data_IF_072633913033
#
_entry.id   IF_072633913033
#
_cell.length_a   1.000
_cell.length_b   1.000
_cell.length_c   1.000
_cell.angle_alpha   90.00
_cell.angle_beta   90.00
_cell.angle_gamma   90.00
#
_symmetry.space_group_name_H-M   'P 1'
#
loop_
_entity.id
_entity.type
_entity.pdbx_description
1 polymer ?
#
# COMPACT_ATOMS: atom_id res chain seq x y z
N UNK A 1 -4.79 17.56 21.86
CA UNK A 1 -3.04 18.07 22.24
C UNK A 1 -2.63 18.37 20.81
N UNK A 2 -1.54 18.82 20.43
CA UNK A 2 -1.67 20.09 19.32
C UNK A 2 -0.93 18.71 18.84
N UNK A 3 -1.49 18.85 17.31
CA UNK A 3 -0.89 17.70 16.39
C UNK A 3 0.11 17.68 16.21
N UNK A 4 0.67 16.64 16.00
CA UNK A 4 2.76 16.59 15.45
C UNK A 4 3.03 16.59 14.49
N UNK A 5 3.85 17.43 13.97
CA UNK A 5 4.83 17.67 12.61
C UNK A 5 5.01 16.50 12.26
N UNK A 6 5.43 16.03 10.72
CA UNK A 6 6.17 15.03 10.42
C UNK A 6 6.98 14.89 10.77
N UNK A 7 8.41 15.71 11.21
CA UNK A 7 9.36 15.81 12.31
C UNK A 7 9.34 15.39 13.39
N UNK A 8 8.31 15.54 14.36
CA UNK A 8 7.97 14.86 15.56
C UNK A 8 7.68 13.76 15.34
N UNK A 9 6.74 13.36 14.24
CA UNK A 9 6.56 11.75 13.70
C UNK A 9 8.03 10.86 13.55
N UNK A 10 8.91 12.05 12.75
CA UNK A 10 9.77 11.19 11.86
C UNK A 10 11.16 11.00 13.23
N UNK A 11 11.64 11.95 14.54
CA UNK A 11 12.47 11.76 14.82
C UNK A 11 11.99 12.33 16.49
N UNK A 12 10.96 12.09 16.12
CA UNK A 12 10.31 12.34 17.76
C UNK A 12 10.74 10.96 19.01
N UNK A 13 11.23 11.36 20.22
CA UNK A 13 11.08 9.65 21.12
C UNK A 13 9.75 8.86 21.15
N UNK A 14 10.15 7.50 21.38
CA UNK A 14 9.45 6.74 22.00
C UNK A 14 9.37 6.13 20.83
N UNK A 15 8.12 4.72 21.25
CA UNK A 15 7.55 3.69 19.92
C UNK A 15 7.34 4.02 18.72
N UNK A 16 7.73 3.61 17.75
CA UNK A 16 6.90 4.22 16.02
C UNK A 16 6.68 3.17 15.48
N UNK A 17 5.35 3.81 14.73
CA UNK A 17 4.59 2.58 14.19
C UNK A 17 4.50 3.12 12.59
N UNK A 18 4.69 2.20 11.49
CA UNK A 18 3.99 1.74 9.98
C UNK A 18 2.90 1.69 9.94
N UNK A 19 2.94 2.18 8.79
CA UNK A 19 1.51 1.69 8.09
C UNK A 19 1.64 1.78 6.17
N UNK A 20 1.67 0.18 6.24
CA UNK A 20 2.01 0.04 4.93
C UNK A 20 0.42 -0.81 3.89
N UNK A 21 0.85 0.60 2.72
CA UNK A 21 -0.48 0.14 1.83
C UNK A 21 -0.28 -0.48 0.35
N UNK A 22 -0.87 -1.82 0.29
CA UNK A 22 -0.59 -2.48 -1.22
C UNK A 22 -1.15 -1.57 -2.27
N UNK A 23 -0.28 -1.87 -3.71
CA UNK A 23 -1.01 -2.34 -4.47
C UNK A 23 -2.13 -3.14 -4.73
N UNK A 24 -3.66 -2.70 -5.85
CA UNK A 24 -4.02 -3.81 -6.18
C UNK A 24 -5.71 -2.99 -7.00
N UNK A 25 -4.75 -1.10 -7.44
CA UNK A 25 -6.18 -0.43 -8.59
C UNK A 25 -7.36 -0.68 -7.45
N UNK A 26 -8.53 -0.51 -8.12
CA UNK A 26 -9.91 -0.23 -7.23
C UNK A 26 -10.08 -1.33 -5.91
N UNK A 27 -9.28 -2.30 -5.95
CA UNK A 27 -9.65 -2.81 -4.76
C UNK A 27 -9.03 -2.53 -3.23
N UNK A 28 -8.39 -1.20 -3.37
CA UNK A 28 -8.01 -0.13 -2.54
C UNK A 28 -9.00 -0.14 -1.62
N UNK A 29 -10.83 -0.04 -2.65
CA UNK A 29 -11.84 -0.22 -1.17
C UNK A 29 -11.68 -1.30 -0.17
N UNK A 30 -11.16 -2.55 -0.67
CA UNK A 30 -11.36 -3.61 0.51
C UNK A 30 -10.03 -2.63 1.67
N UNK A 31 -9.47 -2.61 0.99
CA UNK A 31 -8.11 -1.64 2.10
C UNK A 31 -8.63 -0.67 2.72
N UNK A 32 -9.43 0.06 2.46
CA UNK A 32 -10.35 0.73 3.25
C UNK A 32 -11.23 0.65 4.07
N UNK A 33 -11.72 -0.63 3.98
CA UNK A 33 -12.53 -1.27 5.24
C UNK A 33 -11.55 -1.69 6.58
N UNK A 34 -10.70 -2.06 6.13
CA UNK A 34 -9.56 -2.15 7.40
C UNK A 34 -9.48 -1.14 7.83
N UNK A 35 -8.78 -0.15 7.04
CA UNK A 35 -8.07 1.09 7.73
C UNK A 35 -9.62 2.36 8.64
N UNK A 36 -10.72 1.90 8.52
CA UNK A 36 -12.10 2.41 8.52
C UNK A 36 -11.92 1.82 10.33
N UNK A 37 -12.40 0.46 10.07
CA UNK A 37 -12.04 -0.38 11.49
C UNK A 37 -11.11 0.00 12.40
N UNK A 38 -9.73 0.26 12.02
CA UNK A 38 -8.44 1.00 12.18
C UNK A 38 -9.16 2.10 13.31
N UNK A 39 -9.10 3.17 12.55
CA UNK A 39 -9.80 4.65 12.35
C UNK A 39 -10.78 4.66 13.81
N UNK A 40 -11.64 4.01 13.63
CA UNK A 40 -12.66 3.46 14.67
C UNK A 40 -11.62 3.15 15.89
N UNK A 41 -11.77 2.08 15.97
CA UNK A 41 -10.58 1.71 17.10
C UNK A 41 -9.87 2.36 18.23
N UNK A 42 -8.95 3.09 17.26
CA UNK A 42 -7.91 4.21 17.61
C UNK A 42 -8.81 5.45 17.92
N UNK A 43 -9.52 5.99 17.61
CA UNK A 43 -10.18 6.98 17.99
C UNK A 43 -10.66 7.06 19.17
N UNK A 44 -11.48 6.06 19.67
CA UNK A 44 -12.35 5.44 20.44
C UNK A 44 -10.76 5.40 21.63
N UNK A 45 -10.07 4.87 21.59
CA UNK A 45 -9.15 4.46 22.76
C UNK A 45 -8.34 5.94 23.26
N UNK A 46 -8.41 6.59 21.82
CA UNK A 46 -8.09 8.10 22.45
C UNK A 46 -8.50 9.01 22.57
N UNK A 47 -10.18 9.10 23.07
CA UNK A 47 -10.81 9.67 24.07
C UNK A 47 -11.92 10.50 22.94
N UNK A 48 -12.08 9.38 21.89
CA UNK A 48 -13.14 9.40 20.49
C UNK A 48 -13.44 10.95 20.49
N UNK A 49 -11.94 11.71 19.83
CA UNK A 49 -11.91 12.93 19.56
C UNK A 49 -12.54 12.56 17.69
N UNK A 50 -13.60 13.81 17.08
CA UNK A 50 -13.94 13.25 15.64
C UNK A 50 -12.59 14.18 14.97
N UNK A 51 -11.52 14.35 15.36
CA UNK A 51 -10.73 14.91 14.67
C UNK A 51 -9.35 13.95 14.38
N UNK A 52 -9.26 13.06 15.25
CA UNK A 52 -8.37 11.95 15.42
C UNK A 52 -8.60 11.15 13.63
N UNK A 53 -7.00 11.61 13.10
CA UNK A 53 -6.72 10.72 12.06
C UNK A 53 -5.25 9.28 11.87
N UNK A 54 -5.88 8.54 11.20
CA UNK A 54 -4.32 7.68 11.38
C UNK A 54 -3.29 8.33 11.00
N UNK A 55 -3.00 9.65 10.60
CA UNK A 55 -1.66 9.89 10.42
C UNK A 55 -1.22 10.42 12.23
N UNK A 56 -2.17 10.84 13.05
CA UNK A 56 -1.75 11.16 14.00
C UNK A 56 -1.45 9.99 14.90
N UNK A 57 -1.54 8.82 14.99
CA UNK A 57 -1.36 7.48 15.40
C UNK A 57 0.09 7.31 14.70
N UNK A 58 0.41 6.66 12.92
CA UNK A 58 1.21 6.44 12.15
C UNK A 58 1.96 7.68 12.46
N UNK A 59 3.82 7.19 12.71
CA UNK A 59 5.08 7.99 12.21
C UNK A 59 4.85 7.59 10.99
N UNK A 60 4.88 6.65 10.13
CA UNK A 60 5.34 6.36 8.83
C UNK A 60 4.31 5.98 7.81
N UNK A 61 3.87 6.45 6.43
CA UNK A 61 2.69 5.94 6.08
C UNK A 61 2.85 5.72 4.57
N UNK A 62 2.79 4.42 3.97
CA UNK A 62 3.43 4.38 2.49
C UNK A 62 2.72 3.43 1.82
N UNK A 63 3.01 3.94 0.31
CA UNK A 63 2.32 2.69 -0.02
C UNK A 63 2.61 2.56 -1.47
N UNK A 64 1.94 1.43 -2.37
CA UNK A 64 2.21 1.51 -3.58
C UNK A 64 0.73 1.43 -4.24
N UNK A 65 1.17 2.18 -5.84
CA UNK A 65 0.07 2.28 -6.86
C UNK A 65 -1.51 2.38 -5.98
N UNK A 66 -2.40 2.51 -5.68
CA UNK A 66 -3.50 2.32 -5.15
C UNK A 66 -3.01 2.85 -3.88
N UNK A 67 -2.33 1.78 -3.05
CA UNK A 67 -1.85 2.41 -1.64
C UNK A 67 -1.16 3.80 -1.55
N UNK A 68 -0.75 3.97 -2.75
CA UNK A 68 0.19 5.87 -2.26
C UNK A 68 -0.87 6.74 -2.72
N UNK A 69 -2.01 6.55 -3.34
CA UNK A 69 -3.19 7.29 -3.49
C UNK A 69 -3.31 7.24 -1.86
N UNK A 70 -3.68 6.01 -1.46
CA UNK A 70 -4.49 6.35 -0.07
C UNK A 70 -3.17 7.07 1.06
N UNK A 71 -2.27 6.23 1.12
CA UNK A 71 -1.50 7.13 2.10
C UNK A 71 -0.91 8.24 2.03
N UNK A 72 -1.03 9.12 0.93
CA UNK A 72 -0.81 10.04 0.66
C UNK A 72 -1.80 10.77 1.75
N UNK A 73 -3.11 10.57 0.89
CA UNK A 73 -4.68 11.02 1.13
C UNK A 73 -4.71 11.56 2.76
N UNK A 74 -4.50 9.74 3.91
CA UNK A 74 -4.22 10.09 5.26
C UNK A 74 -2.61 10.95 5.52
N UNK A 75 -1.68 10.64 5.01
CA UNK A 75 -0.55 11.40 5.35
C UNK A 75 -1.25 13.07 5.53
N UNK A 76 -1.63 13.81 4.44
CA UNK A 76 -2.53 14.44 4.52
C UNK A 76 -3.43 15.39 5.77
N UNK A 77 -3.94 13.90 6.30
CA UNK A 77 -4.69 14.00 7.57
C UNK A 77 -6.01 14.16 7.11
N UNK A 78 -6.74 12.78 5.49
CA UNK A 78 -8.30 13.09 5.46
C UNK A 78 -8.44 12.04 6.30
N UNK A 79 -9.60 11.68 6.81
CA UNK A 79 -10.47 10.74 7.79
C UNK A 79 -10.52 10.17 6.35
N UNK A 80 -10.76 8.55 6.56
CA UNK A 80 -11.16 7.14 5.99
C UNK A 80 -12.08 7.19 4.92
N UNK A 81 -13.43 7.89 5.44
CA UNK A 81 -14.53 8.38 5.03
C UNK A 81 -14.02 9.23 3.75
N UNK A 82 -13.36 10.21 3.71
CA UNK A 82 -12.75 11.13 2.62
C UNK A 82 -13.03 10.08 1.35
N UNK A 83 -11.67 9.25 2.01
CA UNK A 83 -10.62 8.56 0.81
C UNK A 83 -11.76 7.76 0.40
N UNK A 84 -12.72 7.14 1.26
CA UNK A 84 -14.12 5.77 0.41
C UNK A 84 -14.80 6.73 -0.36
N UNK A 85 -15.19 8.86 -0.09
CA UNK A 85 -15.69 8.97 -1.09
C UNK A 85 -15.11 9.73 -2.25
N UNK A 86 -13.70 9.61 -2.07
CA UNK A 86 -12.67 9.90 -3.15
C UNK A 86 -13.18 8.36 -4.25
N UNK A 87 -12.64 7.65 -3.76
CA UNK A 87 -12.49 6.22 -4.58
C UNK A 87 -13.75 6.23 -4.97
N UNK A 88 -15.18 6.08 -4.50
CA UNK A 88 -16.62 6.08 -5.04
C UNK A 88 -16.69 7.22 -6.38
N UNK A 89 -16.41 8.90 -5.97
CA UNK A 89 -16.55 9.61 -7.16
C UNK A 89 -15.53 9.17 -8.33
N UNK A 90 -14.18 8.42 -8.24
CA UNK A 90 -13.52 8.06 -9.34
C UNK A 90 -14.11 7.16 -9.96
N UNK A 91 -14.89 5.75 -8.87
CA UNK A 91 -15.38 4.81 -9.61
C UNK A 91 -16.33 5.15 -10.69
N UNK A 92 -17.77 6.00 -10.01
CA UNK A 92 -18.75 6.92 -10.67
C UNK A 92 -18.05 7.39 -12.45
N UNK A 93 -16.67 8.44 -12.16
CA UNK A 93 -16.46 9.47 -13.45
C UNK A 93 -15.66 8.47 -14.46
N UNK A 94 -14.56 6.62 -13.73
CA UNK A 94 -14.58 5.87 -14.66
C UNK A 94 -15.75 5.40 -15.45
N UNK A 95 -16.73 5.28 -14.53
CA UNK A 95 -18.00 4.23 -15.17
C UNK A 95 -18.74 5.06 -16.66
N UNK A 96 -18.97 6.26 -16.48
CA UNK A 96 -19.91 7.13 -17.36
C UNK A 96 -19.12 7.23 -18.46
N UNK A 97 -17.74 7.19 -18.93
CA UNK A 97 -17.05 7.25 -19.82
C UNK A 97 -16.69 5.58 -20.72
N UNK A 98 -16.85 4.39 -19.52
CA UNK A 98 -16.92 3.01 -20.47
C UNK A 98 -17.89 2.28 -20.91
N UNK A 99 -18.80 3.05 -21.43
CA UNK A 99 -19.76 2.85 -22.45
C UNK A 99 -19.74 3.18 -23.95
N UNK A 100 -18.36 3.91 -24.67
CA UNK A 100 -17.92 4.15 -25.66
C UNK A 100 -16.67 3.48 -26.13
N UNK A 101 -16.00 2.64 -25.60
CA UNK A 101 -14.32 2.08 -26.31
C UNK A 101 -14.17 0.48 -26.25
N UNK A 102 -14.71 -0.08 -27.20
CA UNK A 102 -13.80 -0.93 -28.10
C UNK A 102 -12.49 -0.62 -28.47
N UNK A 103 -11.75 -1.57 -28.42
CA UNK A 103 -10.48 -1.11 -28.83
C UNK A 103 -8.99 -1.49 -28.41
N UNK A 104 -8.61 -2.45 -29.34
CA UNK A 104 -7.34 -3.55 -28.61
C UNK A 104 -5.75 -2.58 -28.56
N UNK A 105 -5.71 -1.27 -28.98
CA UNK A 105 -4.60 -0.40 -29.13
C UNK A 105 -4.37 0.42 -28.31
N UNK A 106 -4.32 0.54 -27.01
CA UNK A 106 -3.79 1.53 -26.47
C UNK A 106 -4.54 1.33 -24.36
N UNK A 107 -3.76 2.36 -23.93
CA UNK A 107 -3.77 2.20 -22.23
C UNK A 107 -5.44 2.33 -22.24
N UNK A 108 -6.25 1.32 -21.48
CA UNK A 108 -7.29 0.46 -21.12
C UNK A 108 -8.24 1.81 -20.74
N UNK A 109 -7.43 2.67 -20.04
CA UNK A 109 -8.09 3.67 -19.10
C UNK A 109 -7.77 5.21 -19.55
N UNK A 110 -9.27 6.12 -19.54
CA UNK A 110 -8.71 7.13 -20.07
C UNK A 110 -8.02 7.84 -18.55
N UNK A 111 -6.90 8.50 -18.46
CA UNK A 111 -6.32 9.14 -17.97
C UNK A 111 -6.68 10.46 -17.05
N UNK A 112 -7.73 10.89 -17.57
CA UNK A 112 -8.41 12.29 -17.19
C UNK A 112 -8.81 12.16 -15.72
N UNK A 113 -9.87 11.31 -15.40
CA UNK A 113 -10.34 11.32 -14.04
C UNK A 113 -9.23 11.22 -12.95
N UNK A 114 -8.59 10.09 -13.02
CA UNK A 114 -7.48 10.36 -12.17
C UNK A 114 -6.60 11.58 -11.78
N UNK A 115 -6.12 11.82 -13.10
CA UNK A 115 -5.48 13.11 -12.69
C UNK A 115 -6.16 14.18 -12.38
N UNK A 116 -7.26 14.52 -12.51
CA UNK A 116 -7.94 15.68 -12.14
C UNK A 116 -8.32 15.86 -10.32
N UNK A 117 -8.47 14.09 -10.25
CA UNK A 117 -8.78 14.32 -8.88
C UNK A 117 -7.38 14.26 -8.28
N UNK A 118 -6.46 13.83 -8.54
CA UNK A 118 -4.99 13.92 -8.30
C UNK A 118 -4.54 15.25 -7.69
N UNK A 119 -5.09 16.28 -9.03
CA UNK A 119 -5.00 17.90 -8.88
C UNK A 119 -5.73 18.57 -7.76
N UNK A 120 -7.31 17.75 -7.91
CA UNK A 120 -8.22 18.72 -7.43
C UNK A 120 -7.83 18.70 -5.65
N UNK A 121 -7.17 17.60 -5.03
CA UNK A 121 -7.08 16.70 -3.54
C UNK A 121 -5.78 16.98 -3.63
N UNK A 122 -4.45 16.91 -4.10
CA UNK A 122 -3.19 17.21 -3.78
C UNK A 122 -2.64 18.22 -4.48
N UNK A 123 -3.19 18.44 -5.76
CA UNK A 123 -2.88 20.18 -6.41
C UNK A 123 -1.35 20.50 -6.71
N UNK A 124 -1.10 21.67 -6.21
CA UNK A 124 1.23 21.58 -6.37
C UNK A 124 1.53 21.69 -4.83
N UNK A 125 1.30 20.60 -3.58
CA UNK A 125 1.85 20.52 -2.98
C UNK A 125 2.91 19.38 -3.31
N UNK A 126 4.53 19.54 -2.43
CA UNK A 126 5.02 18.77 -2.68
C UNK A 126 5.78 17.70 -1.45
N UNK A 127 6.55 16.72 -1.92
CA UNK A 127 6.65 15.80 -1.05
C UNK A 127 7.54 16.93 0.15
N UNK A 128 7.91 17.64 0.16
CA UNK A 128 8.53 18.71 1.29
C UNK A 128 7.71 18.82 1.55
N UNK A 129 6.88 19.60 1.93
CA UNK A 129 5.72 20.04 2.19
C UNK A 129 4.78 20.25 3.22
N UNK A 130 4.43 20.94 3.81
CA UNK A 130 4.32 21.57 5.57
C UNK A 130 3.12 21.17 5.85
N UNK A 131 2.26 20.47 4.48
CA UNK A 131 0.78 20.02 4.75
C UNK A 131 0.71 18.48 4.84
N UNK A 132 1.53 17.61 4.72
CA UNK A 132 2.12 16.51 5.32
C UNK A 132 2.28 16.29 6.58
N UNK A 133 1.55 15.45 7.27
CA UNK A 133 1.26 15.75 9.09
C UNK A 133 2.22 14.94 9.81
N UNK A 134 2.36 13.76 8.78
CA UNK A 134 3.45 12.37 9.24
C UNK A 134 4.50 12.07 8.07
N UNK A 135 5.16 11.02 8.79
CA UNK A 135 5.84 10.49 7.53
C UNK A 135 5.24 9.87 6.38
N UNK A 136 6.14 10.25 4.80
CA UNK A 136 5.42 9.26 3.84
C UNK A 136 6.05 9.02 3.16
N UNK A 137 5.46 7.74 2.75
CA UNK A 137 6.94 7.05 1.42
C UNK A 137 5.86 6.45 0.39
N UNK A 138 6.09 6.49 -0.99
CA UNK A 138 6.02 6.57 -2.11
C UNK A 138 6.53 5.97 -3.14
N UNK A 139 6.36 4.13 -3.18
CA UNK A 139 6.76 3.39 -4.12
C UNK A 139 6.44 3.59 -5.59
N UNK A 140 7.57 3.51 -6.77
CA UNK A 140 7.50 3.51 -7.86
C UNK A 140 8.69 2.82 -8.70
N UNK A 141 8.46 2.72 -10.09
CA UNK A 141 9.75 2.08 -10.85
C UNK A 141 9.99 3.16 -11.62
N UNK A 142 11.59 3.29 -11.64
CA UNK A 142 11.98 4.02 -12.87
C UNK A 142 12.37 2.81 -14.26
N UNK A 143 11.57 2.98 -15.21
CA UNK A 143 11.68 1.81 -15.76
C UNK A 143 13.00 1.77 -16.70
N UNK A 144 13.68 2.86 -17.00
CA UNK A 144 13.97 3.15 -18.18
C UNK A 144 15.72 3.03 -17.52
N UNK A 145 15.73 2.58 -15.94
CA UNK A 145 17.11 1.95 -15.91
C UNK A 145 16.58 0.82 -15.03
N UNK A 146 15.73 0.09 -14.53
CA UNK A 146 15.03 -1.08 -13.76
C UNK A 146 14.57 -0.73 -12.40
N UNK A 147 15.06 0.61 -11.94
CA UNK A 147 15.57 0.84 -10.53
C UNK A 147 13.75 0.68 -9.88
N UNK A 148 14.35 0.27 -8.67
CA UNK A 148 12.77 0.54 -7.93
C UNK A 148 13.09 2.06 -7.12
N UNK A 149 12.34 3.08 -6.67
CA UNK A 149 12.10 4.12 -6.23
C UNK A 149 11.45 4.92 -4.93
N UNK A 150 12.06 4.70 -4.11
CA UNK A 150 11.11 4.99 -3.04
C UNK A 150 11.24 6.28 -2.54
N UNK A 151 9.75 7.12 -2.86
CA UNK A 151 10.08 8.56 -2.82
C UNK A 151 9.72 8.96 -1.22
N UNK A 152 10.12 9.70 -0.46
CA UNK A 152 10.02 9.45 0.59
C UNK A 152 10.20 11.02 1.41
N UNK A 153 9.17 11.70 2.35
CA UNK A 153 9.38 13.37 2.88
C UNK A 153 10.43 13.28 4.03
N UNK A 154 11.29 12.18 4.13
CA UNK A 154 12.44 12.15 5.76
C UNK A 154 13.35 13.24 5.16
N UNK A 155 13.36 14.09 5.94
CA UNK A 155 14.56 15.17 5.87
C UNK A 155 16.19 15.10 5.71
N UNK A 156 16.14 13.51 6.55
CA UNK A 156 17.72 12.95 6.38
C UNK A 156 18.33 11.88 5.35
N UNK A 157 17.06 12.09 4.53
CA UNK A 157 17.36 11.04 3.53
C UNK A 157 18.66 11.82 2.01
N UNK A 158 19.35 10.94 1.82
CA UNK A 158 19.72 11.49 1.03
C UNK A 158 19.87 11.98 -0.76
N UNK A 159 18.39 11.78 -0.86
CA UNK A 159 18.10 12.43 -2.11
C UNK A 159 17.15 13.81 -1.85
N UNK A 160 16.36 14.20 -0.28
CA UNK A 160 15.24 14.22 0.12
C UNK A 160 15.96 16.16 -0.53
N UNK A 161 16.97 16.72 -0.15
CA UNK A 161 17.55 18.37 -0.81
C UNK A 161 18.36 17.97 -1.90
N UNK A 162 18.10 16.83 -2.55
CA UNK A 162 19.16 16.35 -3.87
C UNK A 162 20.59 16.24 -3.16
N UNK A 163 21.08 16.10 -4.57
CA UNK A 163 22.79 15.13 -3.93
C UNK A 163 23.88 15.92 -4.29
N UNK A 164 23.67 16.85 -5.00
CA UNK A 164 24.41 18.09 -5.67
C UNK A 164 24.42 18.11 -7.44
N UNK A 165 23.81 16.84 -7.46
CA UNK A 165 24.08 16.27 -9.22
C UNK A 165 22.51 15.97 -9.63
N UNK A 166 21.31 15.88 -8.67
CA UNK A 166 19.61 15.45 -9.21
C UNK A 166 18.63 16.83 -8.48
N UNK A 167 17.75 16.78 -9.11
CA UNK A 167 16.45 17.24 -8.27
C UNK A 167 16.47 17.03 -6.65
N UNK A 168 16.09 18.10 -5.83
CA UNK A 168 15.32 17.80 -4.63
C UNK A 168 14.43 17.22 -4.79
N UNK A 169 14.30 15.33 -4.35
CA UNK A 169 13.02 14.39 -4.20
C UNK A 169 11.84 15.16 -3.24
N UNK A 170 12.44 16.56 -2.22
CA UNK A 170 10.97 17.50 -1.06
C UNK A 170 10.39 18.46 -2.84
N UNK A 171 11.17 18.41 -3.41
CA UNK A 171 10.18 19.65 -4.41
C UNK A 171 8.98 18.60 -5.36
N UNK A 172 9.33 17.26 -5.57
CA UNK A 172 8.42 16.56 -6.34
C UNK A 172 7.04 17.09 -5.86
N UNK A 173 5.99 17.34 -6.57
CA UNK A 173 4.66 17.34 -6.71
C UNK A 173 4.12 15.80 -6.48
N UNK A 174 3.42 15.69 -5.42
CA UNK A 174 2.38 15.07 -4.71
C UNK A 174 1.75 14.02 -5.68
N UNK A 175 1.11 14.87 -6.51
CA UNK A 175 0.19 14.73 -7.85
C UNK A 175 0.96 13.43 -8.88
N UNK A 176 2.37 14.21 -9.15
CA UNK A 176 3.16 13.36 -10.11
C UNK A 176 3.30 12.31 -9.77
N UNK A 177 4.30 11.85 -8.58
CA UNK A 177 4.34 10.81 -7.93
C UNK A 177 3.54 9.97 -7.61
N UNK A 178 2.50 10.45 -6.86
CA UNK A 178 1.25 9.36 -6.98
C UNK A 178 0.87 8.90 -8.30
N UNK A 179 0.41 9.69 -9.61
CA UNK A 179 0.63 9.44 -10.89
C UNK A 179 1.78 8.54 -11.02
N UNK A 180 2.89 8.60 -11.04
CA UNK A 180 3.51 7.63 -11.46
C UNK A 180 3.83 6.19 -10.52
N UNK A 181 3.59 6.07 -9.51
CA UNK A 181 3.33 4.70 -8.56
C UNK A 181 1.88 4.34 -8.91
N UNK A 182 1.10 4.76 -9.62
CA UNK A 182 -0.56 4.35 -9.93
C UNK A 182 -0.30 4.00 -11.76
N UNK A 183 0.84 4.13 -12.28
CA UNK A 183 1.29 3.76 -14.00
C UNK A 183 1.22 2.44 -14.86
N UNK A 184 0.58 1.57 -14.27
CA UNK A 184 0.11 0.23 -14.24
C UNK A 184 0.70 -0.11 -16.00
N UNK A 185 1.20 -0.84 -16.68
CA UNK A 185 1.49 -1.23 -17.62
C UNK A 185 0.47 -1.95 -18.15
N UNK A 186 0.41 -1.53 -19.35
CA UNK A 186 -1.23 -2.17 -20.52
C UNK A 186 -2.61 -0.90 -19.60
N UNK A 187 -2.47 -0.63 -18.35
CA UNK A 187 -3.46 -0.16 -18.02
C UNK A 187 -3.74 1.73 -18.07
N UNK A 188 -2.22 2.51 -18.04
CA UNK A 188 -1.97 3.50 -17.84
C UNK A 188 -0.77 3.97 -18.89
N UNK A 189 0.04 4.84 -19.27
CA UNK A 189 1.66 5.20 -20.19
C UNK A 189 1.90 5.60 -18.65
N UNK A 190 3.29 5.24 -19.11
CA UNK A 190 4.29 5.95 -17.95
C UNK A 190 4.70 7.21 -17.71
N UNK A 191 4.56 7.41 -16.55
CA UNK A 191 4.44 8.87 -16.09
C UNK A 191 6.43 10.16 -15.93
N UNK A 192 6.52 10.68 -16.98
CA UNK A 192 7.94 10.98 -16.56
C UNK A 192 8.50 12.28 -16.25
N UNK A 193 9.24 11.97 -14.74
CA UNK A 193 9.64 12.78 -13.78
C UNK A 193 11.51 13.32 -14.36
N UNK A 194 11.27 14.71 -13.99
CA UNK A 194 12.31 15.51 -13.98
C UNK A 194 13.63 14.77 -12.82
N UNK A 195 14.58 14.34 -13.17
CA UNK A 195 15.51 14.14 -12.12
C UNK A 195 16.90 14.82 -12.07
N UNK A 196 17.63 15.10 -13.27
CA UNK A 196 18.84 16.35 -13.10
C UNK A 196 18.77 17.07 -14.72
N UNK A 197 19.19 18.37 -14.71
CA UNK A 197 19.36 19.03 -15.42
C UNK A 197 19.58 18.28 -16.59
N UNK A 198 18.86 17.99 -17.51
CA UNK A 198 18.84 17.18 -19.23
C UNK A 198 18.02 15.72 -19.15
N UNK A 199 18.12 15.24 -17.66
CA UNK A 199 18.05 14.15 -17.41
C UNK A 199 16.13 13.65 -17.19
N UNK A 200 15.62 13.23 -17.49
CA UNK A 200 13.82 12.65 -17.66
C UNK A 200 14.24 11.34 -17.29
N UNK A 201 13.39 10.42 -16.40
CA UNK A 201 13.30 9.03 -15.84
C UNK A 201 11.58 9.05 -16.14
N UNK A 202 11.31 7.61 -16.71
CA UNK A 202 10.35 7.01 -17.32
C UNK A 202 9.54 5.98 -15.98
N UNK A 203 8.71 6.79 -15.57
CA UNK A 203 8.03 6.08 -14.43
C UNK A 203 6.99 5.12 -14.64
N UNK A 204 7.18 3.84 -14.05
CA UNK A 204 5.51 3.44 -13.67
C UNK A 204 5.19 2.66 -12.58
N UNK A 205 4.34 2.07 -12.42
CA UNK A 205 3.51 1.75 -11.21
C UNK A 205 4.58 1.02 -10.50
N UNK A 206 4.88 1.27 -9.12
CA UNK A 206 5.91 0.15 -8.45
C UNK A 206 5.30 -1.01 -8.01
N UNK A 207 4.49 -1.57 -8.26
CA UNK A 207 3.90 -3.13 -8.52
C UNK A 207 4.54 -3.83 -9.33
N UNK A 208 4.81 -3.06 -10.14
CA UNK A 208 6.46 -3.81 -11.57
C UNK A 208 7.72 -3.84 -10.84
N UNK A 209 7.79 -4.19 -9.42
CA UNK A 209 8.64 -4.81 -8.68
C UNK A 209 8.06 -5.14 -7.42
N UNK A 210 9.84 -6.04 -6.70
CA UNK A 210 9.19 -6.97 -5.57
C UNK A 210 8.34 -6.23 -5.01
N UNK A 211 7.80 -4.86 -4.94
CA UNK A 211 7.00 -4.02 -3.45
C UNK A 211 5.74 -3.63 -4.11
N UNK A 212 5.35 -4.57 -4.46
CA UNK A 212 3.40 -4.23 -4.63
C UNK A 212 3.06 -4.25 -2.89
N UNK A 213 3.50 -5.06 -2.28
CA UNK A 213 3.53 -5.14 -0.91
C UNK A 213 4.60 -3.90 -0.48
N UNK A 214 5.01 -2.95 0.30
CA UNK A 214 5.59 -2.26 0.46
C UNK A 214 6.12 -2.54 2.16
N UNK A 215 5.61 -3.16 3.09
CA UNK A 215 5.66 -3.59 3.93
C UNK A 215 7.54 -3.36 4.66
N UNK A 216 7.89 -5.01 3.95
CA UNK A 216 9.67 -5.08 4.02
C UNK A 216 10.53 -3.64 3.52
N UNK A 217 10.05 -3.24 2.47
CA UNK A 217 10.81 -2.11 2.23
C UNK A 217 10.43 -0.34 2.83
N UNK A 218 9.77 -0.60 3.95
CA UNK A 218 9.53 0.19 4.97
C UNK A 218 10.13 0.05 5.59
N UNK A 219 10.18 -0.99 6.69
CA UNK A 219 11.13 -1.81 7.70
C UNK A 219 12.55 -1.53 7.02
N UNK A 220 12.28 -1.68 6.09
CA UNK A 220 14.24 -1.04 5.96
C UNK A 220 14.73 0.17 5.44
N UNK A 221 13.57 1.01 5.16
CA UNK A 221 13.36 2.71 5.40
C UNK A 221 13.44 3.39 6.26
N UNK A 222 12.69 2.50 7.37
CA UNK A 222 12.87 3.03 8.85
C UNK A 222 14.13 2.58 9.36
N UNK A 223 15.11 1.38 9.09
CA UNK A 223 16.22 1.16 10.03
C UNK A 223 17.38 1.13 9.72
N UNK A 224 17.68 0.82 8.23
CA UNK A 224 18.28 1.18 7.42
C UNK A 224 19.69 2.30 7.84
N UNK A 225 20.28 2.69 7.92
CA UNK A 225 21.12 3.97 8.08
C UNK A 225 21.52 4.48 6.90
N UNK A 226 21.37 3.66 6.05
CA UNK A 226 21.40 4.99 4.47
C UNK A 226 20.30 5.49 4.29
N UNK A 227 18.92 5.40 4.57
CA UNK A 227 18.19 6.55 4.68
C UNK A 227 17.86 7.39 5.78
N UNK A 228 18.82 7.01 7.03
CA UNK A 228 18.78 8.17 7.80
C UNK A 228 18.03 7.96 9.24
N UNK A 229 16.96 7.14 8.96
CA UNK A 229 15.85 7.70 10.13
C UNK A 229 16.24 6.40 10.89
N UNK A 230 17.02 5.86 11.30
CA UNK A 230 17.81 4.83 12.04
C UNK A 230 16.97 4.23 13.36
N UNK A 231 15.38 3.95 13.36
CA UNK A 231 14.52 3.55 14.11
C UNK A 231 15.17 2.21 14.58
N UNK A 232 14.97 2.04 16.23
CA UNK A 232 15.39 0.82 16.91
C UNK A 232 14.35 -0.60 16.49
N UNK A 233 15.36 -1.40 16.32
CA UNK A 233 14.08 -2.80 16.11
C UNK A 233 13.97 -2.95 17.64
N UNK A 234 13.00 -3.68 18.10
CA UNK A 234 12.13 -4.37 19.02
C UNK A 234 10.77 -4.47 19.23
N UNK A 235 10.34 -5.50 19.62
CA UNK A 235 9.00 -5.50 19.05
C UNK A 235 7.96 -4.47 20.20
N UNK A 236 8.89 -3.70 21.59
CA UNK A 236 8.39 -2.24 21.83
C UNK A 236 8.60 -1.42 21.29
N UNK A 237 8.97 -0.97 20.72
CA UNK A 237 9.97 -0.24 19.51
C UNK A 237 9.54 0.17 18.28
N UNK A 238 8.63 -0.62 17.56
CA UNK A 238 8.43 -0.65 16.40
C UNK A 238 7.54 -1.67 16.03
N UNK A 239 6.16 -1.10 15.47
CA UNK A 239 5.25 -1.59 15.13
C UNK A 239 4.64 -1.50 13.62
N UNK A 240 4.49 -2.52 12.72
CA UNK A 240 4.67 -2.67 11.08
C UNK A 240 2.85 -3.09 11.10
N UNK A 241 2.20 -2.14 10.58
CA UNK A 241 0.79 -2.43 10.09
C UNK A 241 1.00 -2.85 8.39
N UNK A 242 0.46 -4.07 8.04
CA UNK A 242 0.25 -3.69 6.17
C UNK A 242 -1.07 -4.26 6.15
N UNK A 243 -1.43 -3.37 5.04
CA UNK A 243 -3.32 -4.08 4.68
C UNK A 243 -3.20 -4.18 3.34
N UNK A 244 -3.41 -4.92 2.59
CA UNK A 244 -3.51 -6.09 1.40
C UNK A 244 -4.79 -5.29 0.87
N UNK A 245 -4.78 -5.90 -0.90
CA UNK A 245 -6.05 -5.48 -1.25
C UNK A 245 -6.62 -7.02 -1.96
N UNK A 246 -6.51 -7.91 -1.40
CA UNK A 246 -6.86 -9.24 -1.44
C UNK A 246 -5.90 -9.81 -2.54
N UNK A 247 -5.86 -11.36 -2.04
CA UNK A 247 -5.28 -12.05 -2.62
C UNK A 247 -6.16 -13.22 -3.55
N UNK A 248 -5.35 -13.43 -4.67
CA UNK A 248 -6.28 -14.99 -5.26
C UNK A 248 -5.26 -16.16 -5.77
N UNK A 249 -5.48 -17.00 -5.29
CA UNK A 249 -4.11 -18.04 -5.35
C UNK A 249 -3.99 -18.10 -7.04
N UNK A 250 -3.15 -18.57 -7.85
CA UNK A 250 -3.09 -18.77 -8.92
C UNK A 250 -3.48 -20.70 -9.08
N UNK A 251 -4.64 -20.67 -9.86
CA UNK A 251 -4.85 -21.93 -9.90
C UNK A 251 -5.30 -22.19 -11.79
N UNK A 252 -3.96 -23.55 -12.04
CA UNK A 252 -4.26 -23.25 -13.28
C UNK A 252 -3.40 -25.20 -13.48
N UNK A 253 -4.60 -25.86 -14.45
CA UNK A 253 -4.04 -27.39 -14.18
C UNK A 253 -2.24 -26.71 -15.30
N UNK A 254 -1.89 -28.06 -15.38
CA UNK A 254 -0.46 -28.37 -16.07
C UNK A 254 -0.42 -28.38 -17.64
N UNK A 255 -1.93 -28.48 -18.56
CA UNK A 255 -2.33 -28.42 -19.76
C UNK A 255 -2.51 -26.68 -20.13
N UNK A 256 -3.66 -25.82 -19.22
CA UNK A 256 -3.58 -24.50 -19.31
C UNK A 256 -1.98 -24.01 -19.07
N UNK A 257 -0.93 -24.22 -19.01
CA UNK A 257 0.38 -23.61 -19.03
C UNK A 257 1.23 -24.46 -19.91
N UNK A 258 0.97 -25.33 -20.37
CA UNK A 258 1.88 -25.73 -21.77
C UNK A 258 1.18 -25.50 -22.74
N UNK A 259 -0.21 -25.14 -23.05
CA UNK A 259 -1.01 -24.83 -24.13
C UNK A 259 -0.87 -23.13 -24.27
N UNK A 260 -0.31 -22.54 -23.34
CA UNK A 260 -0.70 -21.35 -23.66
C UNK A 260 0.29 -20.46 -24.19
N UNK A 261 -0.23 -19.50 -25.45
CA UNK A 261 0.74 -18.67 -26.45
C UNK A 261 1.79 -18.04 -25.45
N UNK A 262 3.16 -17.80 -26.32
CA UNK A 262 4.28 -17.78 -24.86
C UNK A 262 4.16 -16.43 -24.68
N UNK A 263 3.42 -15.72 -25.73
CA UNK A 263 3.15 -13.93 -25.00
C UNK A 263 2.23 -14.13 -23.71
N UNK A 264 1.67 -14.51 -23.46
CA UNK A 264 0.78 -14.66 -22.50
C UNK A 264 1.21 -15.73 -21.32
N UNK A 265 2.00 -16.32 -21.46
CA UNK A 265 2.87 -16.95 -20.82
C UNK A 265 4.11 -16.34 -19.91
N UNK A 266 4.94 -15.65 -21.13
CA UNK A 266 5.71 -14.50 -20.29
C UNK A 266 4.98 -13.45 -19.25
N UNK A 267 3.96 -13.22 -19.68
CA UNK A 267 2.98 -11.99 -18.62
C UNK A 267 2.69 -12.85 -17.32
N UNK A 268 2.06 -13.91 -17.40
CA UNK A 268 1.44 -14.81 -16.54
C UNK A 268 2.66 -15.43 -15.54
N UNK A 269 3.93 -15.40 -16.23
CA UNK A 269 5.71 -15.78 -15.15
C UNK A 269 6.05 -14.64 -14.42
N UNK A 270 5.62 -12.97 -15.21
CA UNK A 270 6.36 -11.85 -14.34
C UNK A 270 4.72 -11.45 -13.38
N UNK A 271 3.96 -12.01 -13.51
CA UNK A 271 2.60 -12.12 -12.53
C UNK A 271 3.08 -12.50 -11.19
N UNK A 272 3.46 -13.53 -11.74
CA UNK A 272 3.75 -14.77 -10.60
C UNK A 272 5.16 -14.49 -9.67
N UNK A 273 6.24 -13.88 -10.56
CA UNK A 273 7.15 -13.58 -9.67
C UNK A 273 6.61 -12.25 -9.18
N UNK A 274 6.10 -11.39 -9.30
CA UNK A 274 5.20 -10.49 -8.36
C UNK A 274 4.50 -10.90 -6.74
N UNK A 275 4.09 -12.37 -7.15
CA UNK A 275 3.06 -12.43 -6.46
C UNK A 275 3.94 -13.20 -5.12
N UNK A 276 5.06 -13.89 -5.84
CA UNK A 276 6.59 -14.96 -5.12
C UNK A 276 6.85 -13.87 -4.33
N UNK A 277 7.60 -12.82 -5.21
CA UNK A 277 7.97 -11.35 -4.23
C UNK A 277 6.99 -10.94 -2.90
N UNK A 278 5.95 -11.05 -3.33
CA UNK A 278 4.58 -10.08 -2.14
C UNK A 278 4.90 -11.59 -0.49
N UNK A 279 4.78 -12.86 -0.89
CA UNK A 279 4.50 -13.71 0.24
C UNK A 279 6.44 -14.23 0.65
N UNK A 280 6.99 -13.77 -0.42
CA UNK A 280 8.63 -13.71 0.77
C UNK A 280 8.56 -12.78 1.34
N UNK A 281 8.44 -11.58 1.04
CA UNK A 281 8.25 -10.50 2.09
C UNK A 281 7.53 -10.44 3.15
N UNK A 282 6.24 -11.42 3.00
CA UNK A 282 5.31 -11.78 4.19
C UNK A 282 6.02 -12.63 4.95
N UNK A 283 7.23 -13.43 4.31
CA UNK A 283 7.63 -14.93 5.34
C UNK A 283 8.61 -14.15 6.08
N UNK A 284 9.20 -13.07 5.09
CA UNK A 284 10.83 -12.63 6.07
C UNK A 284 9.96 -11.77 7.60
N UNK A 285 8.72 -10.58 6.94
CA UNK A 285 8.09 -9.81 8.05
C UNK A 285 7.73 -10.89 9.12
N UNK A 286 6.87 -11.96 9.09
CA UNK A 286 6.40 -12.74 9.81
C UNK A 286 7.43 -13.53 10.73
N UNK A 287 8.89 -13.74 10.05
CA UNK A 287 9.67 -14.24 10.82
C UNK A 287 11.08 -13.41 11.62
N UNK A 288 10.63 -12.47 11.07
CA UNK A 288 11.43 -11.60 12.16
C UNK A 288 10.02 -11.05 13.45
N UNK A 289 8.93 -11.38 13.37
CA UNK A 289 8.15 -10.00 14.28
C UNK A 289 6.88 -10.93 14.90
N UNK A 290 6.80 -10.55 15.97
CA UNK A 290 5.57 -10.96 17.01
C UNK A 290 4.17 -10.70 16.07
N UNK A 291 3.52 -11.88 15.69
CA UNK A 291 2.41 -11.14 15.09
C UNK A 291 1.22 -12.26 15.08
N UNK A 292 0.25 -11.26 15.60
CA UNK A 292 -1.00 -11.93 16.25
C UNK A 292 -2.09 -12.16 14.79
N UNK A 293 -1.60 -12.22 13.53
CA UNK A 293 -2.34 -11.86 12.52
C UNK A 293 -1.59 -12.56 11.57
N UNK A 294 -1.02 -13.58 11.70
CA UNK A 294 0.06 -14.52 10.91
C UNK A 294 -0.82 -15.17 9.74
N UNK A 295 -0.32 -15.17 8.80
CA UNK A 295 -0.71 -15.89 7.80
C UNK A 295 0.14 -17.45 7.44
N UNK A 296 -0.67 -18.43 7.22
CA UNK A 296 -0.02 -19.39 6.77
C UNK A 296 0.71 -19.03 5.22
N UNK A 297 2.18 -19.26 5.16
CA UNK A 297 3.09 -19.38 4.53
C UNK A 297 3.04 -20.22 3.46
N UNK A 298 3.38 -21.93 3.97
CA UNK A 298 3.40 -23.13 3.05
C UNK A 298 2.86 -23.74 4.22
N UNK A 299 2.85 -25.06 3.80
CA UNK A 299 2.72 -26.44 4.53
C UNK A 299 3.99 -27.18 5.24
N UNK A 300 4.94 -26.38 4.99
CA UNK A 300 6.21 -26.98 5.46
C UNK A 300 6.21 -25.63 7.11
N UNK A 301 6.57 -24.41 6.61
CA UNK A 301 6.76 -23.68 7.91
C UNK A 301 5.57 -23.34 8.71
N UNK A 302 4.41 -23.21 7.81
CA UNK A 302 3.30 -22.98 8.51
C UNK A 302 3.01 -21.69 8.46
N UNK A 303 2.88 -21.09 9.52
CA UNK A 303 2.55 -19.14 9.69
C UNK A 303 3.59 -18.83 10.51
N UNK A 304 4.85 -19.64 11.10
CA UNK A 304 5.97 -18.75 11.54
C UNK A 304 5.65 -18.43 12.95
N UNK A 305 4.82 -18.53 13.53
CA UNK A 305 4.14 -18.02 14.93
C UNK A 305 5.07 -18.57 15.74
N UNK A 306 5.54 -19.83 15.57
CA UNK A 306 6.06 -20.06 16.85
C UNK A 306 7.67 -20.19 16.15
N UNK A 307 7.81 -19.85 15.47
CA UNK A 307 9.56 -19.73 14.90
C UNK A 307 10.35 -18.14 14.58
N UNK A 308 11.53 -17.80 15.18
CA UNK A 308 12.00 -16.38 15.35
C UNK A 308 12.80 -16.13 14.31
N UNK A 309 13.72 -15.08 14.22
CA UNK A 309 14.99 -14.68 13.27
C UNK A 309 15.93 -14.82 14.67
N UNK A 310 16.64 -15.96 14.77
CA UNK A 310 17.68 -15.97 15.75
C UNK A 310 17.24 -16.16 17.32
N UNK A 311 18.09 -16.39 18.43
CA UNK A 311 17.99 -16.23 19.71
C UNK A 311 17.15 -15.35 20.53
N UNK A 312 17.24 -13.97 20.04
CA UNK A 312 16.73 -12.51 20.61
C UNK A 312 15.67 -12.73 20.46
N UNK A 313 14.79 -11.60 20.98
CA UNK A 313 13.80 -11.18 21.34
C UNK A 313 13.20 -10.92 19.98
N UNK A 314 11.80 -10.86 19.33
CA UNK A 314 11.32 -10.28 18.58
C UNK A 314 11.42 -9.27 18.21
N UNK A 315 11.89 -8.72 16.38
CA UNK A 315 12.58 -7.31 16.08
C UNK A 315 11.24 -6.07 15.73
N UNK A 316 10.44 -6.86 15.63
CA UNK A 316 9.30 -5.86 15.93
C UNK A 316 7.80 -6.31 15.80
N UNK A 317 6.99 -5.75 15.94
CA UNK A 317 5.34 -6.49 16.10
C UNK A 317 4.80 -6.06 14.75
N UNK A 318 4.26 -7.33 14.27
CA UNK A 318 3.61 -6.80 12.70
C UNK A 318 2.28 -7.67 12.77
N UNK A 319 1.75 -6.26 11.76
CA UNK A 319 0.23 -7.01 11.33
C UNK A 319 0.01 -7.24 10.30
N UNK A 320 -0.46 -8.15 9.48
CA UNK A 320 -0.80 -8.44 8.30
C UNK A 320 -2.43 -8.31 8.05
N UNK A 321 -3.10 -7.89 7.61
CA UNK A 321 -4.74 -7.98 7.23
C UNK A 321 -5.14 -8.01 5.41
N UNK A 322 -5.90 -8.79 5.26
CA UNK A 322 -5.93 -9.83 3.98
C UNK A 322 -6.97 -10.70 3.67
N UNK A 323 -7.23 -10.50 2.48
CA UNK A 323 -8.61 -11.01 1.91
C UNK A 323 -8.06 -12.37 1.21
N UNK A 324 -8.22 -13.31 1.33
CA UNK A 324 -8.26 -14.81 0.78
C UNK A 324 -9.61 -14.70 -0.39
N UNK A 325 -9.48 -14.53 -1.62
CA UNK A 325 -10.77 -14.84 -2.59
C UNK A 325 -10.31 -15.74 -3.07
N UNK A 326 -11.72 -16.42 -2.39
CA UNK A 326 -11.44 -18.09 -2.58
C UNK A 326 -12.71 -18.32 -1.69
N UNK A 327 -13.70 -18.83 -2.64
CA UNK A 327 -14.63 -19.23 -2.01
C UNK A 327 -15.04 -19.76 -0.64
N UNK A 328 -14.44 -20.77 -0.07
CA UNK A 328 -14.36 -21.55 0.85
C UNK A 328 -13.34 -20.41 1.89
N UNK A 329 -12.71 -19.72 1.94
CA UNK A 329 -11.77 -18.59 2.93
C UNK A 329 -13.26 -17.61 2.90
N UNK A 330 -14.04 -17.06 1.85
CA UNK A 330 -14.71 -16.09 2.28
C UNK A 330 -16.07 -16.57 2.99
N UNK A 331 -16.54 -17.82 2.75
CA UNK A 331 -17.56 -18.44 3.26
C UNK A 331 -17.20 -18.57 5.13
N UNK A 332 -16.01 -19.25 5.22
CA UNK A 332 -16.05 -19.74 6.89
C UNK A 332 -15.14 -19.18 7.63
N UNK A 333 -14.70 -17.93 7.11
CA UNK A 333 -13.93 -16.18 7.53
C UNK A 333 -14.89 -15.00 7.66
N UNK A 334 -15.72 -14.82 6.81
CA UNK A 334 -16.30 -13.89 6.67
C UNK A 334 -17.70 -13.91 6.26
N UNK A 335 -18.85 -15.33 6.03
CA UNK A 335 -19.81 -15.67 5.69
C UNK A 335 -20.41 -14.97 4.30
N UNK A 336 -18.89 -14.95 3.82
CA UNK A 336 -19.53 -14.32 2.35
C UNK A 336 -19.74 -15.37 1.54
N UNK A 337 -21.08 -15.76 0.73
CA UNK A 337 -21.21 -16.88 -0.50
C UNK A 337 -21.10 -16.69 -1.68
N UNK A 338 -19.88 -16.37 -2.65
CA UNK A 338 -19.86 -16.24 -3.74
C UNK A 338 -19.01 -17.36 -4.82
N UNK A 339 -19.35 -17.56 -5.80
CA UNK A 339 -18.56 -18.49 -6.25
C UNK A 339 -16.93 -17.97 -7.19
N UNK A 340 -16.61 -18.70 -7.32
CA UNK A 340 -14.97 -18.76 -7.86
C UNK A 340 -15.06 -17.59 -9.60
N UNK A 341 -15.73 -17.70 -9.98
CA UNK A 341 -16.37 -17.05 -11.10
C UNK A 341 -16.30 -15.22 -10.19
N UNK A 342 -17.22 -15.09 -9.76
CA UNK A 342 -17.11 -13.68 -8.84
C UNK A 342 -16.05 -13.52 -8.28
N UNK A 343 -15.50 -14.96 -7.35
CA UNK A 343 -13.66 -14.47 -6.62
C UNK A 343 -12.85 -13.43 -7.69
N UNK A 344 -12.80 -14.18 -9.14
CA UNK A 344 -11.86 -13.84 -10.30
C UNK A 344 -12.64 -12.20 -10.59
N UNK A 345 -13.49 -12.02 -10.85
CA UNK A 345 -14.32 -10.89 -10.85
C UNK A 345 -14.12 -9.60 -10.40
N UNK A 346 -13.84 -10.07 -8.74
CA UNK A 346 -13.25 -9.05 -7.69
C UNK A 346 -11.67 -8.93 -7.56
N UNK A 347 -10.97 -9.93 -8.15
CA UNK A 347 -9.95 -9.82 -7.97
C UNK A 347 -9.18 -9.12 -9.22
N UNK A 348 -10.21 -8.81 -10.29
CA UNK A 348 -9.59 -8.00 -11.72
C UNK A 348 -9.70 -6.42 -10.98
N UNK A 349 -8.29 -5.75 -11.26
CA UNK A 349 -8.00 -4.97 -10.40
C UNK A 349 -8.12 -3.35 -11.13
N UNK A 350 -9.51 -3.28 -12.49
CA UNK A 350 -10.02 -2.81 -13.26
C UNK A 350 -11.39 -2.87 -13.94
N UNK A 351 -12.19 -3.35 -12.48
CA UNK A 351 -13.95 -3.52 -13.10
C UNK A 351 -14.37 -2.88 -12.03
N UNK A 352 -14.52 -1.22 -12.24
CA UNK A 352 -14.65 -0.67 -10.81
C UNK A 352 -16.21 -1.11 -10.56
N UNK A 353 -16.99 -1.66 -11.32
CA UNK A 353 -18.88 -2.41 -10.74
C UNK A 353 -18.14 -3.53 -9.82
N UNK A 354 -17.36 -3.60 -9.31
CA UNK A 354 -17.18 -4.58 -7.67
C UNK A 354 -16.27 -3.34 -7.05
N UNK A 355 -16.48 -2.25 -7.21
CA UNK A 355 -16.17 -0.99 -5.83
C UNK A 355 -17.16 -0.94 -4.72
N UNK A 356 -18.02 -1.22 -4.64
CA UNK A 356 -19.57 -1.25 -3.71
C UNK A 356 -19.27 -2.49 -3.29
N UNK A 357 -18.77 -3.67 -3.74
CA UNK A 357 -18.85 -5.06 -3.47
C UNK A 357 -17.52 -5.15 -2.47
N UNK A 358 -16.45 -4.45 -2.91
CA UNK A 358 -15.18 -4.69 -2.05
C UNK A 358 -15.25 -3.84 -1.03
N UNK A 359 -15.74 -2.38 -1.41
CA UNK A 359 -15.62 -1.64 0.05
C UNK A 359 -16.53 -2.34 0.62
N UNK A 360 -17.87 -3.11 0.69
CA UNK A 360 -18.33 -4.01 1.93
C UNK A 360 -17.67 -5.06 2.28
N UNK A 361 -16.84 -5.78 1.11
CA UNK A 361 -16.33 -7.12 1.45
C UNK A 361 -15.27 -6.44 2.53
N UNK A 362 -14.55 -5.24 2.43
CA UNK A 362 -13.68 -4.31 3.02
C UNK A 362 -13.85 -4.08 4.46
N UNK A 363 -15.25 -3.85 4.97
CA UNK A 363 -16.10 -3.30 5.93
C UNK A 363 -15.90 -4.64 6.96
N UNK A 364 -16.76 -5.68 6.17
CA UNK A 364 -16.95 -7.04 6.80
C UNK A 364 -15.18 -7.57 7.25
N UNK A 365 -14.37 -7.48 6.44
CA UNK A 365 -13.29 -8.26 6.50
C UNK A 365 -12.59 -7.47 7.81
N UNK A 366 -12.69 -6.27 7.64
CA UNK A 366 -12.33 -5.38 9.13
C UNK A 366 -13.03 -5.39 10.44
N UNK A 367 -14.22 -5.62 10.11
CA UNK A 367 -14.58 -6.10 11.40
C UNK A 367 -14.25 -7.54 11.77
N UNK A 368 -14.10 -8.56 11.45
CA UNK A 368 -13.75 -9.58 11.62
C UNK A 368 -12.31 -9.83 11.94
N UNK A 369 -11.71 -9.60 11.30
CA UNK A 369 -9.84 -9.11 11.67
C UNK A 369 -9.38 -8.22 12.53
N UNK A 370 -9.53 -7.00 12.26
CA UNK A 370 -9.10 -5.91 13.38
C UNK A 370 -9.68 -6.00 14.43
N UNK A 371 -9.01 -6.11 15.11
CA UNK A 371 -9.21 -6.07 16.39
C UNK A 371 -8.48 -5.29 17.29
N UNK A 372 -8.94 -4.74 18.27
CA UNK A 372 -8.21 -4.14 19.72
C UNK A 372 -6.98 -4.12 20.45
N UNK A 373 -7.13 -5.14 20.81
CA UNK A 373 -5.65 -5.96 20.89
C UNK A 373 -4.45 -5.79 19.71
N UNK A 374 -4.74 -5.89 18.53
CA UNK A 374 -3.73 -6.07 18.04
C UNK A 374 -2.98 -4.50 18.02
N UNK A 375 -3.28 -3.85 18.43
CA UNK A 375 -2.72 -2.59 19.00
C UNK A 375 -2.33 -2.59 20.54
N UNK A 376 -1.08 -2.67 21.08
CA UNK A 376 -0.04 -3.06 21.97
C UNK A 376 -0.46 -1.68 23.01
N UNK A 377 -0.58 -1.54 24.46
CA UNK A 377 -1.00 -0.33 25.07
C UNK A 377 0.40 0.37 24.89
N UNK A 378 1.39 -0.09 24.47
CA UNK A 378 2.82 0.52 24.48
C UNK A 378 2.63 1.62 23.26
N UNK A 379 1.84 1.27 22.03
CA UNK A 379 2.10 2.07 20.86
C UNK A 379 1.10 3.14 21.05
N UNK A 380 0.16 3.65 22.35
CA UNK A 380 -0.95 4.53 22.71
C UNK A 380 -0.22 5.40 22.51
N UNK A 381 -0.74 6.40 22.14
CA UNK A 381 -0.75 8.32 22.16
C UNK A 381 -0.27 8.78 23.72
N UNK A 382 0.38 9.15 24.05
CA UNK A 382 1.02 9.43 25.38
C UNK A 382 0.13 11.25 25.30
#
# INVERSE_FOLDING_TARGET
>A
MSAKTRDDHLFGAGPKRILALDGGGIRGALTLGYLGRMEDILRDRHGDDPEFRLCDYFDLIGGTSTGSIIATGLALGFAVDELVDLYRSLGEKVFDKSRLRLGLFGAKFPKEPLLRALDTHFGDMTLGGDELRTGLMIMTKRLDTGSPWLLHNNPRGKYFDGDGGSYPNRDLLLRNIVRASTAAPHYFEPETLRIAPGVTGAFVDGGVSPYNNPALQMLMLATCSGYGLNWRFGAENLMLVSAGTGHRPLRMTAAQVTDMPAVVLAAQSMLSIMADANWLGQAVLQWLASSPTSWQIDSEIGDLRDDRLGPGPDLITYQRYEVSLEPNWLRDTLDVHIDDEQCDALYAMDNPKNLTRLASLGVTAGAVQVQPDHFPPGFDLL
#
